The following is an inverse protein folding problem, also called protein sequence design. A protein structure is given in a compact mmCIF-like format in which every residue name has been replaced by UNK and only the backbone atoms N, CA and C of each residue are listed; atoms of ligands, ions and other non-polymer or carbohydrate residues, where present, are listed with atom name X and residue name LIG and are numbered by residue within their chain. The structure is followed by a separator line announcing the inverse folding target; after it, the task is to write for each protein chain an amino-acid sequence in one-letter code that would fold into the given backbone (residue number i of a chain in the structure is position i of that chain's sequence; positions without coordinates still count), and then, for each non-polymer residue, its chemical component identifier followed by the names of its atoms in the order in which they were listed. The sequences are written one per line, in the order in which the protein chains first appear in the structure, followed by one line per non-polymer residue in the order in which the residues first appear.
data_IF_461050480206
#
_entry.id   IF_461050480206
#
_cell.length_a   1.000
_cell.length_b   1.000
_cell.length_c   1.000
_cell.angle_alpha   90.00
_cell.angle_beta   90.00
_cell.angle_gamma   90.00
#
_symmetry.space_group_name_H-M   'P 1'
#
loop_
_entity.id
_entity.type
_entity.pdbx_description
1 polymer ?
#
# COMPACT_ATOMS: atom_id res chain seq x y z
N UNK A 1 -4.63 3.96 31.26
CA UNK A 1 -5.83 3.81 29.87
C UNK A 1 -5.38 2.55 29.18
N UNK A 2 -5.66 1.19 29.66
CA UNK A 2 -5.28 0.11 28.49
C UNK A 2 -6.56 0.38 27.00
N UNK A 3 -6.48 0.91 26.59
CA UNK A 3 -6.83 0.82 25.46
C UNK A 3 -6.85 -0.45 24.55
N UNK A 4 -7.79 -1.51 24.50
CA UNK A 4 -7.49 -2.37 24.07
C UNK A 4 -7.70 -2.33 22.52
N UNK A 5 -5.72 -3.34 22.06
CA UNK A 5 -5.99 -3.69 21.04
C UNK A 5 -5.94 -2.98 19.73
N UNK A 6 -6.31 -1.65 19.62
CA UNK A 6 -5.74 -0.72 18.75
C UNK A 6 -4.75 0.29 18.63
N UNK A 7 -3.65 -0.26 17.66
CA UNK A 7 -2.39 0.59 17.19
C UNK A 7 -2.96 1.94 16.65
N UNK A 8 -2.55 3.23 17.39
CA UNK A 8 -2.36 3.91 16.55
C UNK A 8 -2.30 4.58 15.20
N UNK A 9 -1.41 3.32 14.04
CA UNK A 9 -1.23 3.00 13.51
C UNK A 9 -2.55 2.73 12.76
N UNK A 10 -3.78 2.05 13.09
CA UNK A 10 -5.24 2.01 13.12
C UNK A 10 -5.78 3.52 12.03
N UNK A 11 -5.26 4.54 12.47
CA UNK A 11 -6.94 5.54 12.54
C UNK A 11 -6.00 6.12 11.17
N UNK A 12 -5.06 6.28 10.67
CA UNK A 12 -4.49 6.99 9.53
C UNK A 12 -3.45 5.98 9.01
N UNK A 13 -2.85 5.53 9.15
CA UNK A 13 -1.66 5.02 8.45
C UNK A 13 -1.39 3.59 7.90
N UNK A 14 -2.09 3.02 8.59
CA UNK A 14 -2.41 1.38 8.63
C UNK A 14 -3.45 0.72 7.26
N UNK A 15 -4.29 1.13 7.96
CA UNK A 15 -5.71 0.66 7.79
C UNK A 15 -6.09 1.40 6.26
N UNK A 16 -5.85 1.18 5.37
CA UNK A 16 -6.98 1.70 4.23
C UNK A 16 -8.26 2.43 4.56
N UNK A 17 -8.62 3.52 4.59
CA UNK A 17 -10.02 3.97 4.82
C UNK A 17 -11.50 3.13 4.71
N UNK A 18 -11.09 2.07 3.91
CA UNK A 18 -11.94 0.75 4.11
C UNK A 18 -12.07 0.20 5.09
N UNK A 19 -11.12 0.13 5.85
CA UNK A 19 -11.20 -1.36 6.40
C UNK A 19 -11.82 -0.87 8.04
N UNK A 20 -13.30 -0.24 8.13
CA UNK A 20 -13.51 -0.26 8.59
C UNK A 20 -14.57 -1.76 8.54
N UNK A 21 -14.20 -2.47 8.88
CA UNK A 21 -15.12 -4.35 9.04
C UNK A 21 -15.81 -4.52 7.82
N UNK A 22 -15.61 -4.69 6.70
CA UNK A 22 -16.28 -4.66 5.97
C UNK A 22 -15.58 -4.91 4.48
N UNK A 23 -14.61 -6.25 4.53
CA UNK A 23 -13.54 -6.70 2.99
C UNK A 23 -14.32 -6.79 1.75
N UNK A 24 -15.69 -6.41 1.53
CA UNK A 24 -16.12 -6.09 0.48
C UNK A 24 -16.17 -5.17 -0.74
N UNK A 25 -15.32 -3.44 -0.11
CA UNK A 25 -15.41 -2.68 -0.89
C UNK A 25 -14.24 -2.75 -1.62
N UNK A 26 -14.15 -2.40 -2.51
CA UNK A 26 -13.15 -2.05 -3.96
C UNK A 26 -13.05 -0.54 -3.87
N UNK A 27 -13.53 0.08 -3.17
CA UNK A 27 -13.13 1.71 -2.66
C UNK A 27 -12.06 2.27 -2.94
N UNK A 28 -11.52 2.39 -3.65
CA UNK A 28 -9.49 2.63 -4.00
C UNK A 28 -9.77 4.49 -3.32
N UNK A 29 -10.43 4.97 -2.94
CA UNK A 29 -10.82 6.51 -2.73
C UNK A 29 -11.67 6.34 -1.21
N UNK A 30 -10.66 7.06 -0.24
CA UNK A 30 -10.99 7.51 0.95
C UNK A 30 -12.32 8.68 1.00
N UNK A 31 -13.21 7.54 1.97
CA UNK A 31 -14.88 8.44 1.81
C UNK A 31 -14.52 9.93 2.68
N UNK A 32 -14.37 11.08 1.93
CA UNK A 32 -13.77 12.78 2.95
C UNK A 32 -14.48 12.58 4.09
N UNK A 33 -16.08 12.18 4.14
CA UNK A 33 -16.43 12.19 5.68
C UNK A 33 -15.83 11.32 6.65
N UNK A 34 -15.62 10.29 6.21
CA UNK A 34 -14.71 8.97 6.87
C UNK A 34 -13.36 9.56 7.30
N UNK A 35 -12.73 10.25 6.24
CA UNK A 35 -12.00 10.62 6.55
C UNK A 35 -11.16 12.14 7.44
N UNK A 36 -12.36 12.77 7.17
CA UNK A 36 -12.74 14.04 7.83
C UNK A 36 -13.00 13.81 9.94
N UNK A 37 -13.29 12.40 9.66
CA UNK A 37 -13.97 11.84 11.37
C UNK A 37 -12.96 11.23 11.74
N UNK A 38 -11.91 10.54 10.97
CA UNK A 38 -10.46 9.77 11.56
C UNK A 38 -9.56 10.59 11.71
N UNK A 39 -9.51 11.40 11.11
CA UNK A 39 -8.95 12.64 11.46
C UNK A 39 -8.68 14.02 12.60
N UNK A 40 -10.60 14.50 12.76
CA UNK A 40 -10.91 14.49 14.35
C UNK A 40 -10.16 13.71 15.52
N UNK A 41 -10.48 12.38 15.07
CA UNK A 41 -10.26 11.10 16.39
C UNK A 41 -8.56 11.08 17.00
N UNK A 42 -7.67 11.91 15.14
CA UNK A 42 -6.43 11.23 15.42
C UNK A 42 -5.71 12.62 16.54
N UNK A 43 -6.29 13.54 15.89
CA UNK A 43 -5.96 14.95 16.78
C UNK A 43 -6.34 14.82 18.13
N UNK A 44 -7.63 13.91 18.38
CA UNK A 44 -7.81 14.27 19.84
C UNK A 44 -6.63 13.13 20.37
N UNK A 45 -6.52 12.15 19.95
CA UNK A 45 -5.32 11.16 20.46
C UNK A 45 -3.76 11.92 20.59
N UNK A 46 -3.69 12.69 19.73
CA UNK A 46 -2.53 13.83 19.96
C UNK A 46 -2.37 13.99 20.93
N UNK A 47 -3.81 14.81 21.59
CA UNK A 47 -3.61 15.82 22.53
C UNK A 47 -3.48 15.18 23.81
N UNK A 48 -4.09 13.74 24.10
CA UNK A 48 -4.12 12.55 24.83
C UNK A 48 -2.93 12.39 25.31
N UNK A 49 -2.26 11.90 24.16
CA UNK A 49 -0.93 11.17 24.24
C UNK A 49 0.13 12.28 24.42
N UNK A 50 0.52 13.37 24.02
CA UNK A 50 1.44 14.12 23.84
C UNK A 50 0.67 15.84 24.39
N UNK A 51 0.64 16.01 25.01
CA UNK A 51 -0.32 17.32 25.64
C UNK A 51 1.19 18.35 25.92
N UNK A 52 0.63 19.57 25.04
CA UNK A 52 1.93 20.47 24.57
C UNK A 52 1.85 21.27 26.35
N UNK A 53 1.23 20.57 27.08
CA UNK A 53 1.67 21.56 28.58
C UNK A 53 2.56 20.50 29.06
N UNK A 54 2.57 18.95 29.26
CA UNK A 54 4.16 18.94 29.57
C UNK A 54 5.25 18.90 29.29
N UNK A 55 5.69 19.98 28.44
CA UNK A 55 6.63 20.10 28.50
C UNK A 55 7.41 20.33 26.80
N UNK A 56 8.36 21.10 26.10
CA UNK A 56 9.01 21.33 25.01
C UNK A 56 8.87 19.82 24.10
N UNK A 57 9.36 18.97 24.96
CA UNK A 57 9.51 17.86 24.28
C UNK A 57 8.35 16.80 23.82
N UNK A 58 7.46 17.02 24.41
CA UNK A 58 5.76 16.86 24.57
C UNK A 58 4.81 17.35 23.27
N UNK A 59 5.55 18.82 23.32
CA UNK A 59 5.07 19.59 22.32
C UNK A 59 5.08 18.94 20.85
N UNK A 60 6.99 18.98 20.66
CA UNK A 60 7.48 18.62 19.80
C UNK A 60 6.83 17.05 19.15
N UNK A 61 6.55 16.37 19.81
CA UNK A 61 6.12 14.87 19.39
C UNK A 61 4.50 15.07 18.95
N UNK A 62 3.87 16.10 19.47
CA UNK A 62 2.42 16.06 19.51
C UNK A 62 2.24 16.67 17.85
N UNK A 63 3.59 17.78 17.41
CA UNK A 63 4.02 18.68 16.28
C UNK A 63 3.42 17.39 15.54
N UNK A 64 4.83 16.83 15.47
CA UNK A 64 5.31 15.67 14.86
C UNK A 64 4.32 13.99 14.42
N UNK A 65 3.52 13.91 15.78
CA UNK A 65 1.90 12.84 15.24
C UNK A 65 1.20 13.54 14.77
N UNK A 66 0.99 14.47 14.26
CA UNK A 66 -0.21 15.74 13.88
C UNK A 66 0.18 15.58 12.30
N UNK A 67 1.49 15.84 11.67
CA UNK A 67 2.01 16.29 11.03
C UNK A 67 2.30 14.84 9.73
N UNK A 68 3.11 13.83 10.67
CA UNK A 68 3.12 12.21 10.30
C UNK A 68 2.15 11.23 10.04
N UNK A 69 0.98 11.36 10.62
CA UNK A 69 0.01 10.55 11.40
C UNK A 69 -1.28 10.87 10.67
N UNK A 70 -1.64 12.78 11.26
CA UNK A 70 -3.12 12.67 11.09
C UNK A 70 -3.06 13.55 9.85
N UNK A 71 -2.34 13.93 9.12
CA UNK A 71 -1.91 14.37 8.10
C UNK A 71 -2.92 13.82 6.87
N UNK A 72 -2.25 12.85 6.87
CA UNK A 72 -2.10 10.63 5.95
C UNK A 72 -3.72 10.80 6.10
N UNK A 73 -4.74 11.14 6.63
CA UNK A 73 -6.00 10.84 6.72
C UNK A 73 -6.71 11.67 5.77
N UNK A 74 -6.29 12.26 5.04
CA UNK A 74 -6.70 13.28 3.98
C UNK A 74 -6.00 13.21 2.66
N UNK A 75 -5.57 11.66 1.85
CA UNK A 75 -5.61 11.32 0.74
C UNK A 75 -4.79 11.73 -0.41
N UNK A 76 -3.64 12.87 0.54
CA UNK A 76 -2.83 13.32 -0.80
C UNK A 76 -1.64 12.62 -0.86
N UNK A 77 -1.19 11.90 0.33
CA UNK A 77 0.12 11.29 0.50
C UNK A 77 -0.21 9.96 1.08
N UNK A 78 -0.04 9.13 -0.09
CA UNK A 78 0.02 7.33 0.26
C UNK A 78 1.37 6.91 0.57
N UNK A 79 2.13 6.86 1.80
CA UNK A 79 3.73 6.85 2.36
C UNK A 79 3.62 5.43 1.26
N UNK A 80 2.80 4.53 1.43
CA UNK A 80 2.91 2.99 1.41
C UNK A 80 1.93 3.11 -0.54
N UNK A 81 2.45 3.47 -1.74
CA UNK A 81 1.76 3.06 -2.62
C UNK A 81 1.12 1.32 -2.39
N UNK A 82 -0.09 1.37 -2.35
CA UNK A 82 -1.03 -0.35 -2.07
C UNK A 82 0.20 -1.09 -3.14
N UNK A 83 0.79 -1.69 -3.15
CA UNK A 83 1.49 -2.98 -4.56
C UNK A 83 0.19 -3.03 -5.14
N UNK A 84 0.63 -2.08 -6.34
CA UNK A 84 -0.48 -2.25 -7.38
C UNK A 84 -0.73 -3.51 -7.90
N UNK A 85 -1.71 -4.20 -8.04
CA UNK A 85 -1.82 -5.72 -8.51
C UNK A 85 -1.27 -5.87 -9.84
N UNK A 86 -0.09 -6.33 -9.74
CA UNK A 86 1.59 -5.81 -9.99
C UNK A 86 1.33 -6.51 -11.50
N UNK A 87 0.86 -5.44 -12.39
CA UNK A 87 0.63 -6.03 -13.89
C UNK A 87 1.89 -6.37 -14.45
N UNK A 88 3.53 -6.03 -13.52
CA UNK A 88 4.53 -6.38 -14.00
C UNK A 88 4.69 -7.97 -13.67
N UNK A 89 3.67 -8.69 -12.68
CA UNK A 89 4.46 -10.21 -12.42
C UNK A 89 3.60 -10.85 -13.47
N UNK A 90 2.60 -9.86 -14.13
CA UNK A 90 1.58 -11.01 -15.14
C UNK A 90 2.45 -11.01 -16.33
N UNK A 91 2.62 -9.42 -17.40
CA UNK A 91 4.04 -9.68 -18.04
C UNK A 91 5.17 -10.21 -17.94
N UNK A 92 5.67 -10.51 -16.76
CA UNK A 92 7.05 -11.37 -16.57
C UNK A 92 6.42 -12.59 -16.52
N UNK A 93 5.27 -13.28 -16.47
CA UNK A 93 5.05 -14.59 -16.33
C UNK A 93 4.83 -14.95 -17.74
N UNK A 94 3.73 -14.19 -18.46
CA UNK A 94 3.46 -14.24 -20.08
C UNK A 94 5.00 -14.24 -20.65
N UNK A 95 5.98 -13.20 -20.77
CA UNK A 95 7.08 -13.30 -21.39
C UNK A 95 7.93 -14.39 -21.09
N UNK A 96 8.12 -14.78 -19.67
CA UNK A 96 8.57 -16.12 -19.24
C UNK A 96 8.01 -17.11 -20.21
N UNK A 97 6.71 -17.69 -20.12
CA UNK A 97 6.02 -18.75 -20.85
C UNK A 97 6.54 -18.69 -22.50
N UNK A 98 6.47 -17.50 -23.48
CA UNK A 98 6.38 -17.13 -24.03
C UNK A 98 8.00 -17.35 -25.29
N UNK A 99 8.83 -17.54 -24.13
CA UNK A 99 10.44 -17.55 -24.39
C UNK A 99 10.63 -18.75 -24.31
N UNK A 100 9.90 -19.63 -22.91
CA UNK A 100 10.00 -21.66 -23.15
C UNK A 100 9.50 -22.16 -24.09
N UNK A 101 8.92 -21.16 -24.81
CA UNK A 101 7.79 -22.34 -25.83
C UNK A 101 8.80 -21.89 -27.26
N UNK A 102 9.08 -20.84 -27.35
CA UNK A 102 9.93 -20.01 -28.60
C UNK A 102 11.23 -20.86 -28.84
N UNK A 103 11.96 -20.71 -27.65
CA UNK A 103 13.27 -21.42 -28.02
C UNK A 103 13.31 -23.22 -28.03
N UNK A 104 13.16 -23.39 -27.96
CA UNK A 104 12.40 -25.02 -28.59
C UNK A 104 12.14 -25.15 -30.02
N UNK A 105 10.97 -24.34 -30.42
CA UNK A 105 10.44 -24.48 -31.43
C UNK A 105 11.74 -23.61 -32.67
N UNK A 106 12.29 -22.65 -32.37
CA UNK A 106 13.75 -22.24 -33.14
C UNK A 106 14.74 -23.12 -33.61
N UNK A 107 14.57 -24.15 -32.24
CA UNK A 107 15.82 -24.67 -31.99
C UNK A 107 15.34 -26.08 -33.04
N UNK A 108 13.91 -26.63 -33.13
CA UNK A 108 13.95 -27.65 -33.59
C UNK A 108 13.76 -27.09 -35.33
N UNK A 109 13.22 -25.83 -35.45
CA UNK A 109 13.16 -25.26 -36.64
C UNK A 109 14.87 -25.36 -37.71
N UNK A 110 15.95 -24.99 -36.47
CA UNK A 110 17.33 -25.34 -37.04
C UNK A 110 17.73 -26.64 -37.35
N UNK A 111 17.37 -27.34 -36.27
CA UNK A 111 17.87 -29.13 -36.51
C UNK A 111 17.15 -29.22 -37.92
N UNK A 112 15.91 -28.94 -38.02
CA UNK A 112 15.06 -29.71 -39.28
C UNK A 112 15.60 -29.26 -40.52
N UNK A 113 16.17 -27.70 -40.47
CA UNK A 113 17.05 -26.56 -41.81
C UNK A 113 18.09 -27.56 -42.13
N UNK A 114 18.83 -28.03 -40.81
CA UNK A 114 20.50 -29.14 -40.86
C UNK A 114 19.95 -30.08 -41.36
N UNK A 115 19.11 -30.69 -41.05
CA UNK A 115 19.26 -32.00 -41.90
C UNK A 115 18.42 -32.06 -42.72
N UNK A 116 17.95 -31.21 -43.87
CA UNK A 116 17.85 -30.61 -44.48
C UNK A 116 18.84 -30.69 -45.63
N UNK A 117 19.85 -29.82 -44.86
CA UNK A 117 20.80 -29.30 -45.99
C UNK A 117 22.05 -30.73 -45.88
N UNK A 118 22.18 -30.91 -44.66
CA UNK A 118 22.94 -32.71 -44.92
C UNK A 118 22.56 -33.61 -45.44
N UNK A 119 21.40 -33.63 -45.92
CA UNK A 119 21.15 -34.72 -46.55
C UNK A 119 21.00 -34.48 -48.21
#
# INVERSE_FOLDING_TARGET
MQSHGKCLADLCGALHCDAVMNFKSSRSKCNPVAAARNRRLCESLADNCFPISEGPSAGCLHELFLHQICDTCSEKHKPFSRGGKDQSSFFRLAAGALILVLLPVFQLFLYLVQSDVKS
#
